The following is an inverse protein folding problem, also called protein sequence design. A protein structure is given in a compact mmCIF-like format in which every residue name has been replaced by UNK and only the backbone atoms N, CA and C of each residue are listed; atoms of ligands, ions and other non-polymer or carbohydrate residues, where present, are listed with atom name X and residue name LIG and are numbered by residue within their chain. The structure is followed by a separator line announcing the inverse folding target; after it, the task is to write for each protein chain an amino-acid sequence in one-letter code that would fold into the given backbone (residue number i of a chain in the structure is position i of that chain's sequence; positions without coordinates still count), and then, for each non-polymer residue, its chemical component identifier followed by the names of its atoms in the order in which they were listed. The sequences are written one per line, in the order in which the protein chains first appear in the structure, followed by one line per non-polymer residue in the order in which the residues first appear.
data_IF_756384398003
#
_entry.id   IF_756384398003
#
_cell.length_a   1.000
_cell.length_b   1.000
_cell.length_c   1.000
_cell.angle_alpha   90.00
_cell.angle_beta   90.00
_cell.angle_gamma   90.00
#
_symmetry.space_group_name_H-M   'P 1'
#
loop_
_entity.id
_entity.type
_entity.pdbx_description
1 polymer ?
#
# COMPACT_ATOMS: atom_id res chain seq x y z
N UNK A 1 -23.93 8.83 32.62
CA UNK A 1 -22.82 7.81 32.95
C UNK A 1 -22.34 6.85 31.50
N UNK A 2 -23.24 5.61 31.15
CA UNK A 2 -22.75 5.03 29.97
C UNK A 2 -22.30 6.05 28.78
N UNK A 3 -22.93 6.98 27.91
CA UNK A 3 -22.64 7.68 27.28
C UNK A 3 -21.36 8.41 27.38
N UNK A 4 -20.85 8.84 28.51
CA UNK A 4 -19.61 9.06 28.64
C UNK A 4 -18.28 8.09 28.17
N UNK A 5 -18.48 7.15 28.75
CA UNK A 5 -17.86 6.31 28.25
C UNK A 5 -17.58 5.76 26.93
N UNK A 6 -18.45 5.37 26.14
CA UNK A 6 -18.79 5.05 25.10
C UNK A 6 -18.31 6.40 23.99
N UNK A 7 -18.43 7.72 24.05
CA UNK A 7 -18.35 8.48 23.64
C UNK A 7 -16.23 9.07 24.07
N UNK A 8 -15.73 8.28 24.81
CA UNK A 8 -14.26 8.78 25.04
C UNK A 8 -13.72 8.47 24.00
N UNK A 9 -12.68 9.62 23.95
CA UNK A 9 -11.75 9.46 22.89
C UNK A 9 -10.55 9.10 23.38
N UNK A 10 -10.08 7.88 23.01
CA UNK A 10 -8.33 7.18 23.80
C UNK A 10 -7.77 7.16 22.71
N UNK A 11 -6.22 6.89 23.12
CA UNK A 11 -4.92 7.33 22.22
C UNK A 11 -4.82 5.59 21.55
N UNK A 12 -4.64 4.89 22.17
CA UNK A 12 -4.41 3.66 21.81
C UNK A 12 -5.84 2.73 22.08
N UNK A 13 -5.94 1.69 21.12
CA UNK A 13 -6.74 0.65 21.25
C UNK A 13 -7.23 -0.34 21.90
N UNK A 14 -6.77 -0.91 23.26
CA UNK A 14 -6.73 -1.45 23.80
C UNK A 14 -7.72 -0.57 24.49
N UNK A 15 -7.68 1.10 25.43
CA UNK A 15 -8.29 2.06 25.74
C UNK A 15 -9.59 2.11 24.95
N UNK A 16 -9.35 2.16 23.92
CA UNK A 16 -10.84 2.60 22.56
C UNK A 16 -11.65 1.44 23.30
N UNK A 17 -11.42 -0.13 22.85
CA UNK A 17 -12.00 -0.89 23.52
C UNK A 17 -12.22 -1.49 24.48
N UNK A 18 -11.43 -1.00 25.72
CA UNK A 18 -12.04 -1.53 26.92
C UNK A 18 -12.96 -0.48 27.12
N UNK A 19 -13.14 1.23 27.51
CA UNK A 19 -13.90 2.01 27.49
C UNK A 19 -15.43 1.68 26.97
N UNK A 20 -15.58 0.49 25.82
CA UNK A 20 -16.60 0.37 25.55
C UNK A 20 -17.45 -1.12 26.15
N UNK A 21 -16.16 -1.84 26.39
CA UNK A 21 -16.99 -3.37 27.27
C UNK A 21 -16.92 -3.24 28.89
N UNK A 22 -15.42 -2.44 29.08
CA UNK A 22 -15.91 -2.71 30.73
C UNK A 22 -16.90 -2.27 31.33
N UNK A 23 -18.07 -1.33 30.95
CA UNK A 23 -19.37 -0.75 31.60
C UNK A 23 -20.34 -2.38 31.59
N UNK A 24 -20.33 -2.41 30.57
CA UNK A 24 -21.24 -3.81 30.12
C UNK A 24 -20.77 -5.05 31.51
N UNK A 25 -19.77 -5.36 31.21
CA UNK A 25 -19.07 -6.40 32.34
C UNK A 25 -19.35 -5.93 33.52
N UNK A 26 -18.83 -5.00 33.79
CA UNK A 26 -19.27 -4.49 35.29
C UNK A 26 -20.83 -4.73 36.00
N UNK A 27 -21.53 -4.13 34.84
CA UNK A 27 -23.07 -4.85 35.04
C UNK A 27 -23.43 -5.77 35.18
N UNK A 28 -23.21 -6.73 34.32
CA UNK A 28 -23.11 -7.83 34.37
C UNK A 28 -22.87 -8.91 35.35
N UNK A 29 -21.88 -8.31 36.18
CA UNK A 29 -20.92 -8.96 37.45
C UNK A 29 -21.67 -8.50 38.73
N UNK A 30 -22.16 -7.01 38.49
CA UNK A 30 -23.04 -6.65 39.99
C UNK A 30 -24.93 -7.08 39.46
N UNK A 31 -25.11 -7.92 38.26
CA UNK A 31 -26.49 -8.25 38.21
C UNK A 31 -26.24 -9.72 38.57
N UNK A 32 -25.55 -10.51 38.23
CA UNK A 32 -25.18 -11.57 38.54
C UNK A 32 -25.01 -11.75 40.29
N UNK A 33 -24.32 -10.85 40.62
CA UNK A 33 -24.14 -10.78 42.34
C UNK A 33 -25.41 -10.66 43.21
N UNK A 34 -26.27 -9.34 42.34
CA UNK A 34 -27.84 -9.74 43.20
C UNK A 34 -28.49 -10.76 42.97
N UNK A 35 -28.60 -11.62 41.94
CA UNK A 35 -29.46 -12.56 41.33
C UNK A 35 -28.87 -13.83 42.34
N UNK A 36 -27.79 -13.94 42.78
CA UNK A 36 -27.46 -15.29 43.33
C UNK A 36 -27.98 -14.53 44.91
N UNK A 37 -27.54 -13.40 45.22
CA UNK A 37 -28.58 -12.77 46.36
C UNK A 37 -29.91 -13.15 46.68
N UNK A 38 -30.78 -12.96 45.35
CA UNK A 38 -32.13 -12.80 45.85
C UNK A 38 -32.78 -14.01 45.58
N UNK A 39 -32.18 -14.96 44.33
CA UNK A 39 -32.20 -16.20 44.16
C UNK A 39 -31.93 -17.50 45.14
N UNK A 40 -30.69 -17.69 45.35
CA UNK A 40 -30.15 -18.78 45.88
C UNK A 40 -29.26 -18.36 47.03
N UNK A 41 -29.85 -16.98 47.62
CA UNK A 41 -29.02 -16.87 49.25
C UNK A 41 -28.01 -17.02 49.49
N UNK A 42 -27.07 -16.85 48.40
CA UNK A 42 -25.70 -16.60 48.36
C UNK A 42 -25.72 -15.28 48.13
N UNK A 43 -24.17 -14.88 49.22
CA UNK A 43 -23.93 -13.48 49.64
C UNK A 43 -22.39 -13.42 48.80
N UNK A 44 -22.76 -12.37 47.69
CA UNK A 44 -21.08 -12.40 46.66
C UNK A 44 -20.38 -11.40 47.70
N UNK A 45 -19.08 -11.54 48.10
CA UNK A 45 -18.28 -10.85 48.29
C UNK A 45 -18.09 -9.15 47.34
N UNK A 46 -17.83 -8.02 47.91
CA UNK A 46 -17.11 -7.30 47.40
C UNK A 46 -16.03 -7.52 46.33
N UNK A 47 -15.08 -8.15 46.89
CA UNK A 47 -13.82 -8.76 46.50
C UNK A 47 -14.00 -9.55 45.22
N UNK A 48 -14.86 -10.70 45.38
CA UNK A 48 -15.14 -11.84 44.37
C UNK A 48 -16.01 -11.06 43.03
N UNK A 49 -16.50 -10.00 43.37
CA UNK A 49 -17.51 -8.89 41.68
C UNK A 49 -16.10 -8.47 41.43
N UNK A 50 -15.32 -7.71 41.82
CA UNK A 50 -14.10 -7.43 41.24
C UNK A 50 -13.45 -8.59 40.56
N UNK A 51 -12.92 -9.14 41.34
CA UNK A 51 -11.73 -10.72 40.55
C UNK A 51 -12.58 -11.03 39.26
N UNK A 52 -14.19 -11.42 39.62
CA UNK A 52 -14.55 -11.86 38.13
C UNK A 52 -14.81 -10.77 37.12
N UNK A 53 -15.21 -9.44 37.38
CA UNK A 53 -15.10 -8.20 36.48
C UNK A 53 -12.96 -8.53 35.75
N UNK A 54 -12.87 -8.39 36.52
CA UNK A 54 -10.72 -9.06 35.96
C UNK A 54 -10.70 -9.87 34.93
N UNK A 55 -11.15 -11.01 35.78
CA UNK A 55 -10.93 -12.29 34.86
C UNK A 55 -11.66 -11.82 33.41
N UNK A 56 -13.22 -12.18 33.39
CA UNK A 56 -14.25 -11.97 32.68
C UNK A 56 -13.06 -10.80 31.46
N UNK A 57 -13.01 -9.36 31.72
CA UNK A 57 -12.08 -8.51 30.95
C UNK A 57 -11.00 -8.89 29.95
N UNK A 58 -10.46 -10.04 30.91
CA UNK A 58 -8.93 -10.02 30.72
C UNK A 58 -9.09 -11.61 29.37
N UNK A 59 -10.26 -12.17 29.81
CA UNK A 59 -10.40 -13.19 29.12
C UNK A 59 -10.78 -12.81 27.75
N UNK A 60 -11.96 -11.64 27.45
CA UNK A 60 -12.08 -10.90 26.68
C UNK A 60 -11.05 -10.22 25.38
N UNK A 61 -10.27 -9.85 26.70
CA UNK A 61 -8.75 -9.25 25.84
C UNK A 61 -8.15 -10.18 25.16
N UNK A 62 -7.96 -11.20 25.78
CA UNK A 62 -6.42 -12.07 24.80
C UNK A 62 -7.61 -13.20 23.83
N UNK A 63 -8.66 -13.27 23.86
CA UNK A 63 -9.54 -13.43 22.98
C UNK A 63 -9.71 -12.53 21.52
N UNK A 64 -9.68 -10.94 21.82
CA UNK A 64 -9.57 -10.17 20.87
C UNK A 64 -7.97 -9.82 20.45
N UNK A 65 -7.06 -9.68 21.19
CA UNK A 65 -6.13 -9.39 21.18
C UNK A 65 -4.94 -10.76 21.50
N UNK A 66 -5.29 -11.67 20.54
CA UNK A 66 -4.39 -12.82 20.22
C UNK A 66 -2.57 -12.90 20.52
N UNK A 67 -2.43 -11.84 19.94
CA UNK A 67 -0.73 -11.61 19.48
C UNK A 67 -0.12 -10.42 20.99
N UNK A 68 -1.09 -10.00 21.42
CA UNK A 68 -0.22 -9.12 22.63
C UNK A 68 -0.21 -9.86 24.17
N UNK A 69 0.85 -10.04 24.15
CA UNK A 69 1.16 -10.31 26.07
C UNK A 69 0.60 -9.31 27.05
N UNK A 70 -0.39 -10.07 27.32
CA UNK A 70 -0.97 -8.91 28.27
C UNK A 70 -0.64 -9.87 30.08
N UNK A 71 -0.34 -8.99 30.70
CA UNK A 71 -0.51 -9.56 32.08
C UNK A 71 -2.36 -9.68 32.40
N UNK A 72 -2.43 -10.74 33.14
CA UNK A 72 -3.78 -11.15 33.98
C UNK A 72 -4.03 -9.69 35.43
N UNK A 73 -2.86 -8.71 35.62
CA UNK A 73 -3.07 -8.08 36.71
C UNK A 73 -3.77 -6.82 35.61
N UNK A 74 -4.72 -6.28 37.11
CA UNK A 74 -5.35 -4.79 36.59
C UNK A 74 -4.30 -3.42 36.43
N UNK A 75 -3.04 -3.84 37.02
CA UNK A 75 -1.66 -2.86 36.57
C UNK A 75 -1.34 -3.19 34.95
N UNK A 76 -1.61 -4.15 34.30
CA UNK A 76 -0.95 -4.56 33.19
C UNK A 76 -1.79 -3.92 32.77
N UNK A 77 -2.97 -4.20 32.30
CA UNK A 77 -4.05 -3.69 31.78
C UNK A 77 -4.03 -2.17 31.57
N UNK A 78 -3.84 -1.49 32.56
CA UNK A 78 -3.73 0.05 32.37
C UNK A 78 -2.83 0.29 32.06
N UNK A 79 -1.74 0.07 31.93
CA UNK A 79 0.14 -0.08 31.16
C UNK A 79 -0.71 -0.47 29.85
N UNK A 80 -1.27 -1.29 29.34
CA UNK A 80 -1.61 -1.32 27.96
C UNK A 80 -2.44 -0.55 27.51
N UNK A 81 -3.27 0.39 28.09
CA UNK A 81 -4.08 1.47 27.62
C UNK A 81 -3.21 2.49 28.08
N UNK A 82 -2.15 2.85 28.58
CA UNK A 82 -1.23 3.90 28.14
C UNK A 82 0.14 4.01 27.21
N UNK A 83 0.00 2.71 26.83
CA UNK A 83 1.17 2.47 26.17
C UNK A 83 0.82 2.90 24.32
N UNK A 84 1.78 3.44 24.00
CA UNK A 84 2.38 3.65 22.61
C UNK A 84 2.17 3.18 21.24
N UNK A 85 1.03 2.80 21.18
CA UNK A 85 1.30 1.39 20.02
C UNK A 85 0.94 1.94 18.67
N UNK A 86 2.12 1.95 17.94
CA UNK A 86 2.21 2.08 16.44
C UNK A 86 1.35 1.00 16.09
N UNK A 87 0.66 1.22 14.98
CA UNK A 87 -0.04 -0.40 14.27
C UNK A 87 0.14 0.08 12.89
N UNK A 88 0.84 -1.24 12.44
CA UNK A 88 1.10 -1.39 11.14
C UNK A 88 0.86 -2.40 10.42
N UNK A 89 0.14 -2.10 9.19
CA UNK A 89 -0.23 -2.89 8.03
C UNK A 89 0.68 -3.12 7.11
N UNK A 90 0.80 -4.49 7.01
CA UNK A 90 1.92 -5.02 5.48
C UNK A 90 0.60 -5.20 5.08
N UNK A 91 0.58 -4.74 3.76
CA UNK A 91 0.02 -4.99 2.38
C UNK A 91 1.27 -5.64 1.60
N UNK A 92 0.88 -7.13 1.18
CA UNK A 92 1.83 -7.72 -0.15
C UNK A 92 1.40 -7.35 -1.67
N UNK A 93 2.18 -6.66 -2.43
CA UNK A 93 2.41 -6.29 -3.58
C UNK A 93 3.27 -6.84 -4.21
N UNK A 94 2.74 -6.94 -5.71
CA UNK A 94 3.20 -7.22 -6.84
C UNK A 94 3.24 -6.85 -8.26
N UNK A 95 3.75 -7.49 -9.19
CA UNK A 95 3.67 -6.65 -10.12
C UNK A 95 2.25 -7.58 -11.18
N UNK A 96 1.51 -7.28 -11.52
CA UNK A 96 0.55 -8.00 -11.82
C UNK A 96 0.29 -8.48 -13.51
N UNK A 97 0.31 -9.39 -13.69
CA UNK A 97 0.10 -9.82 -15.47
C UNK A 97 -1.22 -8.89 -15.77
N UNK A 98 -1.84 -8.86 -17.34
CA UNK A 98 -2.78 -8.40 -17.78
C UNK A 98 -3.82 -9.34 -17.75
N UNK A 99 -5.01 -8.83 -16.90
CA UNK A 99 -5.93 -10.21 -16.81
C UNK A 99 -5.98 -11.47 -17.71
N UNK A 100 -6.41 -13.02 -17.62
CA UNK A 100 -7.32 -13.75 -17.96
C UNK A 100 -8.47 -13.66 -18.61
N UNK A 101 -8.77 -14.31 -20.01
CA UNK A 101 -7.71 -14.91 -20.86
C UNK A 101 -7.10 -13.05 -21.57
N UNK A 102 -5.86 -13.24 -21.78
CA UNK A 102 -5.75 -11.66 -22.50
C UNK A 102 -5.85 -11.77 -23.60
N UNK A 103 -6.56 -10.82 -24.90
CA UNK A 103 -6.00 -10.91 -25.59
C UNK A 103 -4.92 -11.32 -26.60
N UNK A 104 -4.89 -12.44 -27.95
CA UNK A 104 -3.77 -12.17 -28.13
C UNK A 104 -3.10 -11.00 -28.52
N UNK A 105 -1.49 -10.56 -28.43
CA UNK A 105 -0.65 -9.49 -28.03
C UNK A 105 -1.10 -8.46 -27.52
N UNK A 106 -1.92 -8.69 -26.30
CA UNK A 106 -1.97 -7.34 -25.22
C UNK A 106 -0.06 -7.49 -24.47
N UNK A 107 0.13 -6.33 -24.13
CA UNK A 107 1.26 -5.93 -23.51
C UNK A 107 1.38 -5.00 -22.66
N UNK A 108 2.10 -5.03 -21.49
CA UNK A 108 2.27 -4.24 -20.82
C UNK A 108 3.61 -2.93 -20.65
N UNK A 109 3.00 -1.75 -20.32
CA UNK A 109 4.33 -0.65 -20.61
C UNK A 109 4.10 -0.19 -18.65
N UNK A 110 5.30 -0.86 -18.37
CA UNK A 110 5.52 0.24 -16.90
C UNK A 110 6.40 1.42 -17.53
N UNK A 111 6.09 2.27 -16.92
CA UNK A 111 6.89 3.84 -16.87
C UNK A 111 7.22 4.80 -15.73
N UNK A 112 8.70 4.92 -15.34
CA UNK A 112 9.17 5.89 -14.15
C UNK A 112 9.46 7.08 -14.72
N UNK A 113 9.68 8.23 -13.96
CA UNK A 113 10.55 9.60 -13.82
C UNK A 113 11.20 9.51 -12.45
N UNK A 114 12.98 10.14 -12.91
CA UNK A 114 13.76 10.42 -11.93
C UNK A 114 13.84 11.92 -11.72
N UNK A 115 14.31 12.31 -10.56
CA UNK A 115 14.83 14.04 -10.05
C UNK A 115 15.71 14.12 -9.91
N UNK A 116 16.81 14.43 -9.32
CA UNK A 116 17.98 14.35 -9.15
C UNK A 116 18.73 15.90 -9.21
N UNK A 117 18.67 16.61 -7.67
CA UNK A 117 19.14 18.19 -7.63
C UNK A 117 18.51 18.64 -9.50
N UNK A 118 17.08 18.69 -9.78
CA UNK A 118 16.77 19.28 -11.67
C UNK A 118 17.14 18.70 -12.36
N UNK A 119 18.08 17.80 -12.87
CA UNK A 119 18.30 16.94 -13.56
C UNK A 119 17.05 15.90 -13.64
N UNK A 120 16.51 15.72 -14.85
CA UNK A 120 15.37 14.81 -14.89
C UNK A 120 15.79 13.52 -15.72
N UNK A 121 15.19 12.51 -15.62
CA UNK A 121 15.64 11.14 -16.37
C UNK A 121 14.35 10.11 -16.14
N UNK A 122 14.50 9.37 -17.06
CA UNK A 122 12.92 8.48 -17.20
C UNK A 122 13.33 6.90 -17.51
N UNK A 123 12.57 6.28 -17.20
CA UNK A 123 12.60 4.78 -17.43
C UNK A 123 12.05 3.86 -17.87
N UNK A 124 11.72 3.19 -18.52
CA UNK A 124 10.05 1.87 -18.34
C UNK A 124 10.49 0.38 -19.27
N UNK A 125 9.85 -0.27 -19.05
CA UNK A 125 9.74 -1.58 -19.62
C UNK A 125 8.76 -2.20 -20.12
N UNK A 126 8.77 -2.86 -21.23
CA UNK A 126 7.53 -3.39 -21.81
C UNK A 126 7.54 -4.90 -21.85
N UNK A 127 6.17 -5.23 -21.58
CA UNK A 127 6.51 -6.83 -20.98
C UNK A 127 5.14 -7.36 -22.00
N UNK A 128 5.69 -8.70 -22.35
CA UNK A 128 4.12 -9.68 -22.88
C UNK A 128 3.51 -10.20 -21.75
N UNK A 129 2.41 -11.23 -22.14
CA UNK A 129 1.62 -11.66 -21.19
C UNK A 129 2.29 -13.09 -20.41
N UNK A 130 3.79 -13.04 -21.01
CA UNK A 130 4.53 -14.03 -20.26
C UNK A 130 5.71 -13.85 -19.06
N UNK A 131 5.52 -12.13 -19.06
CA UNK A 131 6.45 -11.39 -18.30
C UNK A 131 7.41 -11.47 -19.13
N UNK A 132 7.71 -11.84 -20.23
CA UNK A 132 9.18 -11.67 -21.28
C UNK A 132 9.41 -10.10 -21.68
N UNK A 133 10.59 -9.08 -21.21
CA UNK A 133 11.22 -8.42 -21.81
C UNK A 133 11.23 -8.16 -23.18
N UNK A 134 9.89 -7.50 -23.68
CA UNK A 134 10.26 -6.79 -25.54
C UNK A 134 10.87 -5.44 -25.55
N UNK A 135 11.10 -4.57 -24.65
CA UNK A 135 11.50 -3.53 -24.37
C UNK A 135 12.18 -2.95 -23.13
N UNK A 136 13.47 -2.48 -22.73
CA UNK A 136 13.56 -1.78 -21.85
C UNK A 136 14.16 -0.32 -22.02
N UNK A 137 13.65 0.92 -21.87
CA UNK A 137 14.16 2.02 -21.62
C UNK A 137 15.00 2.69 -20.84
N UNK A 138 16.28 3.73 -21.03
CA UNK A 138 16.50 4.73 -19.32
C UNK A 138 16.86 6.01 -20.60
N UNK A 139 16.75 7.25 -20.15
CA UNK A 139 16.43 8.26 -20.91
C UNK A 139 16.82 9.62 -20.25
N UNK A 140 17.68 9.80 -20.53
CA UNK A 140 17.97 10.97 -20.07
C UNK A 140 17.49 12.31 -20.60
N UNK A 141 16.59 13.32 -19.46
CA UNK A 141 15.77 14.27 -19.83
C UNK A 141 16.55 15.73 -19.59
N UNK A 142 17.42 15.73 -18.99
CA UNK A 142 18.19 16.81 -18.84
C UNK A 142 16.94 17.96 -17.73
N UNK A 143 17.41 19.39 -17.72
CA UNK A 143 17.09 19.71 -16.64
C UNK A 143 15.35 19.87 -16.70
N UNK A 144 15.01 19.42 -15.86
CA UNK A 144 13.14 19.33 -15.21
C UNK A 144 12.61 19.20 -13.93
N UNK A 145 11.78 18.47 -13.73
CA UNK A 145 10.54 18.43 -12.60
C UNK A 145 10.67 16.45 -12.58
N UNK A 146 9.77 15.86 -11.77
CA UNK A 146 9.51 14.89 -11.69
C UNK A 146 8.85 14.48 -12.30
N UNK A 147 7.69 15.64 -11.93
CA UNK A 147 6.14 15.21 -12.74
C UNK A 147 6.61 15.30 -14.46
N UNK A 148 7.18 16.21 -14.99
CA UNK A 148 7.87 16.15 -16.75
C UNK A 148 8.21 14.87 -16.50
N UNK A 149 9.30 14.56 -15.60
CA UNK A 149 10.02 13.17 -15.69
C UNK A 149 9.32 11.85 -16.27
N UNK A 150 8.14 11.75 -15.01
CA UNK A 150 7.11 10.78 -15.43
C UNK A 150 6.53 10.78 -16.45
N UNK A 151 5.99 12.26 -16.76
CA UNK A 151 4.92 12.17 -17.90
C UNK A 151 6.16 12.14 -19.18
N UNK A 152 6.89 12.43 -19.69
CA UNK A 152 7.98 12.19 -20.67
C UNK A 152 8.44 10.51 -20.96
N UNK A 153 8.79 9.90 -19.49
CA UNK A 153 9.25 8.42 -19.78
C UNK A 153 7.65 8.08 -20.32
N UNK A 154 6.74 7.86 -19.80
CA UNK A 154 5.17 7.17 -20.16
C UNK A 154 5.14 7.64 -21.51
N UNK A 155 5.57 9.31 -22.14
CA UNK A 155 5.23 9.46 -23.06
C UNK A 155 5.94 8.67 -24.56
N UNK A 156 7.48 8.55 -23.60
CA UNK A 156 8.23 7.78 -24.53
C UNK A 156 8.32 6.19 -24.99
N UNK A 157 7.50 5.54 -23.96
CA UNK A 157 6.90 4.72 -24.02
C UNK A 157 5.95 4.13 -25.25
N UNK A 158 4.89 5.33 -24.57
CA UNK A 158 4.01 4.98 -25.78
C UNK A 158 4.02 5.11 -27.19
N UNK A 159 4.91 5.82 -27.25
CA UNK A 159 5.67 6.33 -28.94
C UNK A 159 6.62 5.03 -29.46
N UNK A 160 7.12 4.48 -28.64
CA UNK A 160 7.95 3.37 -28.80
C UNK A 160 7.41 2.51 -29.03
N UNK A 161 6.17 2.31 -28.66
CA UNK A 161 5.15 1.56 -28.91
C UNK A 161 4.56 1.32 -30.21
N UNK A 162 3.77 2.61 -30.22
CA UNK A 162 3.13 2.92 -31.57
C UNK A 162 4.03 2.85 -32.92
N UNK A 163 5.16 2.98 -32.89
CA UNK A 163 5.89 3.09 -33.99
C UNK A 163 6.40 1.61 -33.80
N UNK A 164 6.03 0.81 -33.27
CA UNK A 164 6.88 -0.44 -33.41
C UNK A 164 5.66 -1.82 -33.78
N UNK A 165 4.49 -1.39 -34.30
CA UNK A 165 3.20 -1.85 -34.89
C UNK A 165 2.69 -3.20 -33.83
N UNK A 166 2.95 -3.03 -32.30
CA UNK A 166 1.99 -3.45 -31.66
C UNK A 166 0.75 -2.94 -31.22
N UNK A 167 -0.50 -3.73 -30.93
CA UNK A 167 -2.20 -3.31 -31.32
C UNK A 167 -2.52 -2.74 -29.62
N UNK A 168 -2.48 -3.49 -28.78
CA UNK A 168 -2.97 -2.92 -27.52
C UNK A 168 -2.12 -3.04 -26.08
N UNK A 169 -2.19 -2.24 -25.20
CA UNK A 169 -1.06 -1.55 -24.38
C UNK A 169 -2.10 -1.40 -22.99
N UNK A 170 -1.54 -1.47 -22.12
CA UNK A 170 -1.76 -1.20 -20.60
C UNK A 170 -0.98 -0.14 -20.04
N UNK A 171 -0.51 0.78 -19.78
CA UNK A 171 0.56 1.34 -19.27
C UNK A 171 0.34 1.47 -17.62
N UNK A 172 1.35 1.36 -16.75
CA UNK A 172 1.65 1.46 -15.69
C UNK A 172 2.29 2.61 -15.19
N UNK A 173 2.06 3.69 -14.54
CA UNK A 173 3.08 4.30 -13.65
C UNK A 173 2.41 4.60 -11.92
N UNK A 174 3.60 5.14 -11.39
CA UNK A 174 3.18 5.07 -9.99
C UNK A 174 2.71 6.57 -9.63
N UNK A 175 2.87 7.66 -10.81
CA UNK A 175 2.17 8.99 -10.39
C UNK A 175 0.76 8.71 -10.69
N UNK A 176 -0.24 9.13 -9.36
CA UNK A 176 -1.67 8.78 -9.50
C UNK A 176 -1.52 10.19 -10.81
N UNK A 177 -0.80 11.15 -10.33
CA UNK A 177 -1.24 12.83 -11.38
C UNK A 177 -1.37 12.69 -12.54
N UNK A 178 0.15 11.53 -12.68
CA UNK A 178 0.35 11.61 -14.46
C UNK A 178 -1.52 10.67 -14.93
N UNK A 179 -1.55 9.54 -14.07
CA UNK A 179 -2.74 8.65 -14.34
C UNK A 179 -4.56 9.75 -14.28
N UNK A 180 -4.43 10.70 -13.43
CA UNK A 180 -5.34 11.47 -13.35
C UNK A 180 -5.57 12.00 -14.55
N UNK A 181 -4.64 12.94 -14.32
CA UNK A 181 -4.80 13.91 -15.92
C UNK A 181 -4.30 13.29 -17.40
N UNK A 182 -4.27 11.94 -17.78
CA UNK A 182 -4.57 11.12 -18.83
C UNK A 182 -5.88 10.79 -18.86
N UNK A 183 -6.80 10.70 -17.71
CA UNK A 183 -8.34 9.95 -17.90
C UNK A 183 -9.07 11.35 -17.78
N UNK A 184 -8.62 12.53 -17.42
CA UNK A 184 -9.33 14.26 -17.77
C UNK A 184 -9.49 14.10 -16.69
N UNK A 185 -9.32 13.09 -15.52
CA UNK A 185 -10.34 13.24 -14.12
C UNK A 185 -9.66 14.48 -13.28
N UNK A 186 -8.22 15.13 -13.54
CA UNK A 186 -7.99 16.61 -12.87
C UNK A 186 -7.17 17.22 -13.79
N UNK A 187 -6.82 18.20 -13.43
CA UNK A 187 -6.88 19.60 -14.43
C UNK A 187 -5.51 19.31 -14.54
N UNK A 188 -5.22 19.31 -15.68
CA UNK A 188 -3.43 19.16 -16.54
C UNK A 188 -2.30 20.57 -15.66
N UNK A 189 -1.28 20.15 -15.14
CA UNK A 189 -0.42 21.45 -14.60
C UNK A 189 0.23 21.68 -16.17
N UNK A 190 0.34 23.35 -15.86
CA UNK A 190 0.26 23.81 -17.39
C UNK A 190 1.99 23.65 -17.80
N UNK A 191 3.17 23.14 -17.01
CA UNK A 191 4.34 22.50 -17.25
C UNK A 191 4.27 21.25 -18.16
N UNK A 192 3.34 20.48 -17.82
CA UNK A 192 3.38 19.35 -18.40
C UNK A 192 2.32 18.87 -19.28
N UNK A 193 1.57 20.08 -19.85
CA UNK A 193 0.34 19.93 -20.08
C UNK A 193 0.05 19.62 -21.78
N UNK A 194 1.28 19.83 -22.71
CA UNK A 194 1.57 19.78 -23.78
C UNK A 194 1.85 17.76 -23.97
N UNK A 195 2.68 17.64 -23.42
CA UNK A 195 2.90 16.33 -22.96
C UNK A 195 1.90 15.38 -22.90
N UNK A 196 1.09 15.22 -21.99
CA UNK A 196 -0.40 14.96 -21.42
C UNK A 196 -1.37 15.10 -22.58
N UNK A 197 -1.47 16.50 -23.06
CA UNK A 197 -2.10 16.19 -24.28
C UNK A 197 -1.67 15.40 -25.42
N UNK A 198 -0.93 15.01 -25.71
CA UNK A 198 0.00 14.08 -26.85
C UNK A 198 0.01 12.39 -26.27
N UNK A 199 0.14 12.19 -24.91
CA UNK A 199 0.14 11.17 -24.30
C UNK A 199 -1.78 10.86 -24.43
N UNK A 200 -3.06 11.81 -24.10
CA UNK A 200 -4.16 11.47 -24.08
C UNK A 200 -4.74 11.56 -25.61
N UNK A 201 -3.70 12.03 -26.98
CA UNK A 201 -4.55 12.04 -28.39
C UNK A 201 -3.93 10.26 -28.83
N UNK A 202 -2.59 9.87 -27.98
CA UNK A 202 -2.12 8.90 -28.25
C UNK A 202 -2.97 7.55 -27.65
N UNK A 203 -3.46 8.00 -26.46
CA UNK A 203 -4.21 6.51 -25.95
C UNK A 203 -5.22 6.60 -26.40
N UNK A 204 -6.60 7.56 -26.76
CA UNK A 204 -7.43 7.75 -27.25
C UNK A 204 -7.56 7.00 -28.92
N UNK A 205 -6.34 7.37 -29.60
CA UNK A 205 -5.97 7.21 -30.80
C UNK A 205 -6.12 5.04 -31.19
N UNK A 206 -5.29 4.50 -30.03
CA UNK A 206 -4.91 3.62 -30.54
C UNK A 206 -6.12 2.86 -28.91
N UNK A 207 -6.58 2.95 -28.03
CA UNK A 207 -7.45 2.38 -27.51
C UNK A 207 -6.75 1.53 -26.25
N UNK A 208 -5.50 2.61 -26.15
CA UNK A 208 -5.06 2.28 -24.66
C UNK A 208 -5.43 2.36 -23.32
N UNK A 209 -4.55 1.90 -21.88
CA UNK A 209 -5.68 2.26 -20.92
C UNK A 209 -4.53 2.71 -19.98
N UNK A 210 -4.34 3.64 -19.23
CA UNK A 210 -3.14 4.77 -17.96
C UNK A 210 -3.57 4.10 -17.00
N UNK A 211 -3.36 2.85 -15.86
CA UNK A 211 -3.65 2.53 -14.24
C UNK A 211 -2.44 3.23 -13.75
N UNK A 212 -2.74 3.56 -12.40
CA UNK A 212 -2.00 3.73 -11.42
C UNK A 212 -1.26 2.04 -10.71
N UNK A 213 0.19 2.13 -10.42
CA UNK A 213 0.48 1.21 -9.87
C UNK A 213 1.25 1.75 -8.36
N UNK A 214 1.46 0.61 -7.63
CA UNK A 214 2.38 0.90 -6.56
C UNK A 214 3.85 0.72 -7.04
N UNK A 215 4.61 1.87 -6.67
CA UNK A 215 6.13 1.92 -6.61
C UNK A 215 6.91 0.61 -6.07
N UNK A 216 6.27 -0.56 -5.55
CA UNK A 216 6.78 -1.47 -5.38
C UNK A 216 6.74 -2.54 -6.28
N UNK A 217 5.75 -2.55 -7.38
CA UNK A 217 5.26 -3.58 -8.37
C UNK A 217 5.95 -2.84 -9.74
N UNK A 218 6.73 -1.07 -9.35
CA UNK A 218 7.48 -0.38 -10.11
C UNK A 218 8.81 -0.66 -10.40
N UNK A 219 9.34 -1.64 -9.20
CA UNK A 219 11.00 -0.88 -9.26
C UNK A 219 11.67 -1.45 -10.78
N UNK A 220 11.57 -2.52 -11.90
CA UNK A 220 12.51 -1.99 -12.58
C UNK A 220 12.60 -0.90 -12.97
N UNK A 221 11.48 -0.39 -13.25
CA UNK A 221 11.53 1.14 -13.74
C UNK A 221 12.15 2.23 -13.55
N UNK A 222 11.67 2.48 -11.87
CA UNK A 222 12.31 3.31 -10.81
C UNK A 222 13.77 2.99 -10.87
N UNK A 223 14.58 1.69 -11.07
CA UNK A 223 15.80 1.72 -11.22
C UNK A 223 16.40 2.21 -12.72
N UNK A 224 15.04 2.02 -14.11
CA UNK A 224 16.04 2.32 -15.27
C UNK A 224 16.10 3.84 -15.29
N UNK A 225 15.03 4.37 -14.25
CA UNK A 225 15.39 5.76 -14.10
C UNK A 225 15.74 6.33 -13.40
N UNK A 226 16.36 6.20 -12.48
CA UNK A 226 17.36 6.26 -11.68
C UNK A 226 18.69 6.15 -12.28
N UNK A 227 19.06 5.17 -13.57
CA UNK A 227 20.41 4.82 -13.90
C UNK A 227 20.21 5.79 -15.24
N UNK A 228 19.31 6.26 -15.85
CA UNK A 228 19.81 7.24 -16.64
C UNK A 228 20.00 8.48 -16.51
N UNK A 229 20.68 9.21 -15.00
CA UNK A 229 21.57 10.03 -14.71
C UNK A 229 22.86 9.47 -15.38
N UNK A 230 23.32 8.90 -15.15
CA UNK A 230 24.86 8.71 -16.16
C UNK A 230 25.31 8.16 -17.41
N UNK A 231 23.82 8.39 -18.32
CA UNK A 231 23.77 8.19 -19.53
C UNK A 231 23.81 9.38 -20.12
N UNK A 232 24.14 9.71 -21.13
CA UNK A 232 24.51 11.16 -22.13
C UNK A 232 23.49 10.95 -23.37
N UNK A 233 22.74 9.55 -23.63
CA UNK A 233 21.79 9.22 -24.99
C UNK A 233 20.84 8.70 -24.35
N UNK A 234 19.89 8.26 -24.59
CA UNK A 234 18.74 7.48 -24.65
C UNK A 234 19.09 6.03 -25.08
N UNK A 235 19.27 4.79 -24.00
CA UNK A 235 19.16 3.56 -24.12
C UNK A 235 18.39 3.42 -24.10
N UNK A 236 17.89 2.19 -25.00
CA UNK A 236 16.86 0.91 -26.18
C UNK A 236 17.45 -0.54 -25.54
N UNK A 237 16.98 -1.29 -24.81
CA UNK A 237 17.43 -2.51 -24.53
C UNK A 237 16.11 -3.36 -24.84
N UNK A 238 16.66 -4.34 -25.97
CA UNK A 238 15.37 -5.54 -26.39
C UNK A 238 15.24 -6.62 -26.07
N UNK A 239 16.44 -6.51 -25.07
CA UNK A 239 16.64 -8.69 -24.56
C UNK A 239 16.47 -8.56 -23.07
N UNK A 240 16.27 -9.54 -22.30
CA UNK A 240 16.64 -9.78 -20.80
C UNK A 240 18.29 -9.86 -20.93
N UNK A 241 18.83 -10.10 -21.90
CA UNK A 241 20.46 -10.26 -21.43
C UNK A 241 21.18 -8.88 -21.54
N UNK A 242 20.07 -8.38 -22.87
CA UNK A 242 21.20 -6.96 -22.35
C UNK A 242 20.60 -5.71 -21.10
N UNK A 243 20.08 -6.20 -20.03
CA UNK A 243 19.29 -5.49 -19.26
C UNK A 243 20.61 -5.82 -18.00
N UNK A 244 20.67 -4.71 -17.20
CA UNK A 244 21.59 -4.08 -16.63
C UNK A 244 21.56 -5.58 -15.39
N UNK A 245 22.39 -5.77 -14.39
CA UNK A 245 22.16 -6.76 -13.82
C UNK A 245 21.08 -6.35 -12.39
N UNK A 246 21.34 -5.31 -12.25
CA UNK A 246 20.16 -4.93 -11.29
C UNK A 246 18.68 -4.52 -11.16
N UNK A 247 18.81 -4.60 -12.70
CA UNK A 247 17.38 -4.16 -13.31
C UNK A 247 17.02 -6.17 -13.82
N UNK A 248 17.94 -6.86 -13.98
CA UNK A 248 17.62 -7.93 -14.18
C UNK A 248 17.03 -8.69 -12.99
N UNK A 249 17.61 -8.63 -11.67
CA UNK A 249 17.53 -9.07 -10.61
C UNK A 249 15.99 -8.84 -10.27
N UNK A 250 15.28 -7.59 -10.56
CA UNK A 250 14.01 -6.67 -10.32
C UNK A 250 13.14 -7.62 -10.91
N UNK A 251 13.47 -7.77 -12.59
CA UNK A 251 12.57 -8.49 -13.41
C UNK A 251 12.49 -9.65 -13.47
N UNK A 252 13.00 -10.27 -12.89
CA UNK A 252 12.79 -11.69 -12.42
C UNK A 252 12.26 -11.96 -11.08
N UNK A 253 12.36 -11.18 -10.38
CA UNK A 253 11.54 -11.33 -9.05
C UNK A 253 10.03 -10.94 -9.54
N UNK A 254 9.44 -10.28 -10.18
CA UNK A 254 8.41 -9.76 -10.77
C UNK A 254 7.77 -11.62 -11.55
N UNK A 255 9.06 -12.05 -12.12
CA UNK A 255 8.81 -13.50 -13.21
C UNK A 255 8.33 -14.77 -12.24
N UNK A 256 8.98 -14.61 -11.02
CA UNK A 256 8.66 -15.46 -9.81
C UNK A 256 7.61 -15.24 -8.90
N UNK A 257 6.80 -13.81 -8.90
CA UNK A 257 5.69 -13.66 -7.93
C UNK A 257 6.15 -13.18 -7.08
N UNK A 258 7.68 -12.69 -6.79
CA UNK A 258 7.52 -12.59 -5.54
C UNK A 258 7.09 -11.63 -5.09
N UNK A 259 6.70 -11.07 -3.73
CA UNK A 259 5.85 -10.22 -3.27
C UNK A 259 7.23 -9.46 -2.71
N UNK A 260 6.53 -7.83 -2.54
CA UNK A 260 7.23 -6.41 -2.00
C UNK A 260 6.24 -6.35 -0.79
N UNK A 261 6.58 -5.40 0.26
CA UNK A 261 5.60 -5.49 1.75
C UNK A 261 5.33 -3.88 1.52
N UNK A 262 4.42 -3.67 1.30
CA UNK A 262 3.84 -2.05 2.45
C UNK A 262 3.64 -1.84 3.02
N UNK A 263 4.27 -1.47 3.98
CA UNK A 263 4.28 -0.98 5.21
C UNK A 263 3.56 -0.02 5.43
N UNK A 264 2.12 0.54 6.00
CA UNK A 264 1.56 1.28 6.58
C UNK A 264 1.44 1.75 7.59
N UNK A 265 1.48 2.46 8.35
CA UNK A 265 0.89 2.95 10.02
C UNK A 265 -1.04 2.81 9.74
N UNK A 266 -1.59 1.44 10.15
CA UNK A 266 -2.98 1.46 9.96
C UNK A 266 -3.27 2.13 11.52
N UNK A 267 -4.80 2.56 11.35
CA UNK A 267 -5.86 2.72 12.06
C UNK A 267 -5.95 1.40 12.27
N UNK A 268 -7.19 0.56 13.89
CA UNK A 268 -6.71 -0.53 14.42
C UNK A 268 -7.27 -1.55 13.90
N UNK A 269 -5.95 -2.80 13.03
CA UNK A 269 -6.43 -4.27 13.10
C UNK A 269 -5.20 -5.09 13.22
N UNK A 270 -4.30 -4.51 13.55
CA UNK A 270 -3.19 -5.57 13.28
C UNK A 270 -2.18 -5.00 14.55
N UNK A 271 -2.00 -4.89 15.72
CA UNK A 271 -1.55 -4.88 16.77
C UNK A 271 -0.33 -5.93 17.55
N UNK A 272 0.88 -6.08 17.79
CA UNK A 272 1.71 -6.78 18.66
C UNK A 272 2.45 -5.73 19.93
N UNK A 273 1.90 -6.49 21.22
CA UNK A 273 2.54 -5.78 22.22
C UNK A 273 2.61 -6.67 22.91
N UNK A 274 4.11 -6.30 23.37
CA UNK A 274 4.76 -6.99 24.10
C UNK A 274 5.55 -5.59 25.24
N UNK A 275 4.76 -5.77 26.91
CA UNK A 275 5.54 -4.67 27.68
C UNK A 275 6.57 -4.72 28.00
N UNK A 276 6.80 -4.17 28.97
CA UNK A 276 8.48 -4.04 29.13
C UNK A 276 8.76 -4.88 30.22
#
# INVERSE_FOLDING_TARGET
MLLNWWNYKSHNIFATYITKILPLIIVWELWKARCSRKFENLRVSFYRTKTNVLNTLVQVLKMKFRRANLGEEWSAICNACEANIEQRVSRAIKWNKPPPPPPPHIVKLNSDGSCLRGISGGGGVVRDNERRIICAYSIPLGPGTSNMAEAASMLFGIKWYVNNGHSVIIGETDSLLITKCVRREWKVPWRILHIINEIQELVEKNGFEIKHCFREANRPTDKLASMSHNFESIHVLYSHTELPNQVKGLVNMDKWDIHSFRIKMDKPSHIIYDPP
#
